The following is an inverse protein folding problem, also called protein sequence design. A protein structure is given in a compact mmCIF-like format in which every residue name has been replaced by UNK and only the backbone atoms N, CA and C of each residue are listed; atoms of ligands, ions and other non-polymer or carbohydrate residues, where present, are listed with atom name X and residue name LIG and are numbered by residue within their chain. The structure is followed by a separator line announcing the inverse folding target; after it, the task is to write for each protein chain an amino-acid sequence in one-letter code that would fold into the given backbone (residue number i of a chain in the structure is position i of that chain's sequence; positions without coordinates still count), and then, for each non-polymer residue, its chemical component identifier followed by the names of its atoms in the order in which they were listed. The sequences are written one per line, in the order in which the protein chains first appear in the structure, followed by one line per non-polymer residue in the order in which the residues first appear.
data_IF_487254708185
#
_entry.id   IF_487254708185
#
_cell.length_a   1.000
_cell.length_b   1.000
_cell.length_c   1.000
_cell.angle_alpha   90.00
_cell.angle_beta   90.00
_cell.angle_gamma   90.00
#
_symmetry.space_group_name_H-M   'P 1'
#
loop_
_entity.id
_entity.type
_entity.pdbx_description
1 polymer ?
#
# COMPACT_ATOMS: atom_id res chain seq x y z
N UNK A 1 -28.39 0.87 -20.75
CA UNK A 1 -27.38 0.06 -19.95
C UNK A 1 -26.15 1.26 -19.29
N UNK A 2 -26.06 1.93 -20.14
CA UNK A 2 -24.31 2.93 -19.24
C UNK A 2 -25.14 4.01 -18.36
N UNK A 3 -26.08 4.50 -17.79
CA UNK A 3 -26.53 5.21 -16.83
C UNK A 3 -26.71 4.84 -15.71
N UNK A 4 -26.71 3.14 -15.41
CA UNK A 4 -26.51 2.80 -14.31
C UNK A 4 -25.38 2.48 -13.51
N UNK A 5 -24.34 2.76 -14.31
CA UNK A 5 -22.68 2.39 -14.04
C UNK A 5 -22.03 3.63 -13.40
N UNK A 6 -22.60 4.53 -14.04
CA UNK A 6 -21.76 6.29 -13.16
C UNK A 6 -22.46 6.18 -11.67
N UNK A 7 -23.70 5.57 -11.85
CA UNK A 7 -24.05 5.35 -10.37
C UNK A 7 -23.58 4.92 -9.52
N UNK A 8 -23.29 3.73 -10.25
CA UNK A 8 -22.30 2.42 -8.80
C UNK A 8 -21.11 3.17 -8.85
N UNK A 9 -20.09 3.37 -9.51
CA UNK A 9 -18.84 3.93 -9.61
C UNK A 9 -19.01 4.83 -8.76
N UNK A 10 -19.45 6.08 -8.73
CA UNK A 10 -19.80 7.28 -7.48
C UNK A 10 -20.14 6.57 -5.91
N UNK A 11 -20.46 5.56 -6.22
CA UNK A 11 -20.68 4.94 -4.63
C UNK A 11 -19.53 4.10 -4.12
N UNK A 12 -18.91 3.76 -5.19
CA UNK A 12 -17.87 3.01 -4.64
C UNK A 12 -16.29 3.84 -4.75
N UNK A 13 -16.58 5.37 -4.85
CA UNK A 13 -15.70 6.36 -5.05
C UNK A 13 -16.04 6.65 -3.33
N UNK A 14 -17.55 6.99 -3.06
CA UNK A 14 -17.46 7.44 -1.52
C UNK A 14 -17.25 5.80 -0.53
N UNK A 15 -17.19 4.89 -0.71
CA UNK A 15 -16.78 3.98 0.13
C UNK A 15 -15.29 3.73 -0.08
N UNK A 16 -14.76 4.28 -1.23
CA UNK A 16 -13.39 3.90 -0.39
C UNK A 16 -12.88 5.15 0.05
N UNK A 17 -12.98 6.32 -0.32
CA UNK A 17 -12.99 7.82 0.45
C UNK A 17 -13.35 7.20 2.15
N UNK A 18 -14.39 6.91 2.31
CA UNK A 18 -14.65 6.83 3.56
C UNK A 18 -13.57 5.16 4.68
N UNK A 19 -13.47 4.38 3.68
CA UNK A 19 -12.50 3.41 4.22
C UNK A 19 -11.22 4.16 4.61
N UNK A 20 -10.67 4.93 3.74
CA UNK A 20 -9.05 5.49 3.80
C UNK A 20 -9.15 6.68 4.59
N UNK A 21 -10.29 7.32 5.00
CA UNK A 21 -10.64 8.01 6.14
C UNK A 21 -10.36 7.68 7.79
N UNK A 22 -11.24 6.25 7.25
CA UNK A 22 -11.29 4.96 8.88
C UNK A 22 -9.89 5.00 8.83
N UNK A 23 -9.33 4.07 7.89
CA UNK A 23 -8.18 3.71 7.88
C UNK A 23 -7.21 4.96 8.47
N UNK A 24 -6.88 5.80 7.90
CA UNK A 24 -6.20 6.87 8.46
C UNK A 24 -6.32 7.24 9.99
N UNK A 25 -7.81 7.44 10.51
CA UNK A 25 -8.15 7.61 11.82
C UNK A 25 -7.74 6.62 12.47
N UNK A 26 -7.92 5.24 12.23
CA UNK A 26 -7.06 4.24 13.09
C UNK A 26 -5.62 4.09 13.40
N UNK A 27 -4.89 4.54 12.22
CA UNK A 27 -3.47 4.51 12.08
C UNK A 27 -3.39 5.72 13.05
N UNK A 28 -4.27 6.86 12.82
CA UNK A 28 -3.54 8.06 13.54
C UNK A 28 -3.56 7.77 15.56
N UNK A 29 -4.22 6.25 15.88
CA UNK A 29 -4.64 6.07 16.92
C UNK A 29 -3.69 5.66 17.53
N UNK A 30 -3.12 4.44 16.66
CA UNK A 30 -1.77 3.42 16.42
C UNK A 30 -0.62 3.68 16.74
N UNK A 31 -0.81 5.16 15.94
CA UNK A 31 0.92 5.70 16.23
C UNK A 31 0.83 6.52 17.67
N UNK A 32 -0.25 6.82 18.03
CA UNK A 32 -0.30 7.21 19.19
C UNK A 32 0.96 6.79 20.52
N UNK A 33 0.42 5.39 20.20
CA UNK A 33 1.22 4.35 21.48
C UNK A 33 2.53 3.65 21.33
N UNK A 34 3.11 4.50 19.74
CA UNK A 34 4.43 3.99 19.17
C UNK A 34 5.30 4.65 19.22
N UNK A 35 6.46 4.50 19.69
CA UNK A 35 8.15 5.25 20.05
C UNK A 35 8.52 5.48 18.44
N UNK A 36 8.88 6.18 17.99
CA UNK A 36 9.48 6.12 16.98
C UNK A 36 10.87 5.95 17.17
N UNK A 37 12.05 5.16 16.25
CA UNK A 37 13.09 5.11 16.68
C UNK A 37 14.02 6.51 16.12
N UNK A 38 15.35 6.70 16.76
CA UNK A 38 15.98 7.86 17.16
C UNK A 38 16.71 8.07 16.18
N UNK A 39 17.16 6.77 14.97
CA UNK A 39 18.11 7.01 13.88
C UNK A 39 16.94 6.87 12.82
N UNK A 40 15.47 7.05 12.90
CA UNK A 40 14.23 7.18 11.99
C UNK A 40 14.08 8.17 10.74
N UNK A 41 13.35 8.08 10.25
CA UNK A 41 12.64 9.49 9.35
C UNK A 41 12.02 10.23 10.52
N UNK A 42 12.35 11.86 9.97
CA UNK A 42 11.61 12.70 11.36
C UNK A 42 10.37 12.80 10.92
N UNK A 43 9.31 12.63 11.65
CA UNK A 43 7.83 13.22 12.16
C UNK A 43 7.98 14.03 11.13
N UNK A 44 6.42 14.06 10.19
CA UNK A 44 6.21 14.78 8.97
C UNK A 44 4.74 15.27 9.61
N UNK A 45 3.79 16.05 7.99
CA UNK A 45 2.56 15.74 8.29
C UNK A 45 2.01 15.24 6.91
N UNK A 46 1.55 13.87 7.76
CA UNK A 46 0.95 13.46 6.13
C UNK A 46 -0.30 13.77 5.43
N UNK A 47 -0.52 13.54 3.79
CA UNK A 47 -1.25 14.40 3.19
C UNK A 47 -2.80 13.66 3.14
N UNK A 48 -3.48 13.80 4.30
CA UNK A 48 -4.61 13.36 4.71
C UNK A 48 -5.56 13.53 3.76
N UNK A 49 -5.82 14.83 2.98
CA UNK A 49 -6.68 15.15 2.29
C UNK A 49 -6.35 14.41 0.79
N UNK A 50 -5.44 14.09 0.08
CA UNK A 50 -4.87 13.56 -1.00
C UNK A 50 -5.11 12.33 -0.94
N UNK A 51 -4.45 11.55 0.36
CA UNK A 51 -5.05 9.54 0.40
C UNK A 51 -6.09 9.44 0.68
N UNK A 52 -7.59 10.43 1.26
CA UNK A 52 -8.78 10.36 0.50
C UNK A 52 -9.06 10.51 -0.56
N UNK A 53 -8.42 11.66 -1.04
CA UNK A 53 -9.11 11.94 -2.72
C UNK A 53 -8.49 11.01 -3.57
N UNK A 54 -7.07 10.57 -3.22
CA UNK A 54 -6.69 9.58 -3.79
C UNK A 54 -7.72 7.96 -3.84
N UNK A 55 -7.79 7.83 -2.81
CA UNK A 55 -8.66 6.37 -2.41
C UNK A 55 -9.80 6.54 -3.55
N UNK A 56 -10.26 7.71 -3.26
CA UNK A 56 -12.34 8.66 -4.10
C UNK A 56 -11.58 7.79 -5.51
N UNK A 57 -10.45 8.24 -6.07
CA UNK A 57 -10.58 8.26 -7.31
C UNK A 57 -10.41 6.91 -7.92
N UNK A 58 -9.27 6.11 -6.98
CA UNK A 58 -9.04 4.59 -6.99
C UNK A 58 -10.44 3.88 -7.22
N UNK A 59 -11.35 4.08 -5.93
CA UNK A 59 -12.74 3.67 -5.61
C UNK A 59 -13.76 3.87 -7.50
N UNK A 60 -13.45 4.98 -7.93
CA UNK A 60 -14.34 5.83 -9.50
C UNK A 60 -13.54 5.06 -10.21
N UNK A 61 -12.44 4.62 -10.53
CA UNK A 61 -11.90 4.38 -11.85
C UNK A 61 -11.92 2.38 -11.93
N UNK A 62 -11.80 1.73 -10.66
CA UNK A 62 -12.15 0.35 -10.74
C UNK A 62 -13.51 -0.16 -11.26
N UNK A 63 -14.22 0.05 -10.93
CA UNK A 63 -15.65 -0.28 -11.38
C UNK A 63 -16.03 0.36 -12.82
N UNK A 64 -15.04 2.04 -12.97
CA UNK A 64 -15.82 2.52 -14.65
C UNK A 64 -14.81 1.66 -15.53
N UNK A 65 -13.42 0.46 -15.23
CA UNK A 65 -12.70 -0.59 -15.62
C UNK A 65 -13.23 -1.70 -16.46
N UNK A 66 -14.51 -1.93 -15.44
CA UNK A 66 -15.27 -3.55 -15.37
C UNK A 66 -14.80 -4.30 -14.46
N UNK A 67 -13.94 -4.16 -13.16
CA UNK A 67 -13.88 -4.63 -12.53
C UNK A 67 -15.18 -5.39 -11.74
N UNK A 68 -14.77 -6.98 -11.41
CA UNK A 68 -15.99 -7.40 -10.64
C UNK A 68 -15.55 -6.90 -8.99
N UNK A 69 -17.05 -6.87 -8.83
CA UNK A 69 -17.73 -6.04 -7.19
C UNK A 69 -16.60 -7.31 -6.41
N UNK A 70 -16.27 -8.29 -6.19
CA UNK A 70 -15.60 -9.55 -5.50
C UNK A 70 -14.47 -8.75 -5.19
N UNK A 71 -13.52 -8.62 -6.37
CA UNK A 71 -12.30 -7.76 -6.73
C UNK A 71 -12.13 -6.13 -6.24
N UNK A 72 -13.00 -5.73 -5.78
CA UNK A 72 -13.79 -4.13 -5.26
C UNK A 72 -13.40 -4.29 -3.93
N UNK A 73 -13.48 -5.57 -3.30
CA UNK A 73 -13.68 -5.66 -1.69
C UNK A 73 -12.07 -5.71 -1.18
N UNK A 74 -11.39 -6.40 -2.19
CA UNK A 74 -10.03 -6.59 -1.78
C UNK A 74 -9.68 -5.29 -2.10
N UNK A 75 -9.32 -4.60 -2.76
CA UNK A 75 -8.43 -3.14 -3.66
C UNK A 75 -8.99 -2.20 -2.70
N UNK A 76 -10.53 -2.54 -2.05
CA UNK A 76 -10.62 -1.26 -0.49
C UNK A 76 -10.10 -1.69 0.23
N UNK A 77 -9.60 -3.04 0.93
CA UNK A 77 -8.63 -3.24 1.80
C UNK A 77 -7.63 -3.19 1.53
N UNK A 78 -6.95 -3.14 0.09
CA UNK A 78 -5.87 -2.69 0.00
C UNK A 78 -5.33 -0.86 -0.09
N UNK A 79 -6.19 -0.55 -0.60
CA UNK A 79 -6.13 1.09 -0.57
C UNK A 79 -6.24 1.76 1.15
N UNK A 80 -6.97 0.81 2.03
CA UNK A 80 -7.41 1.04 3.37
C UNK A 80 -5.99 1.38 3.80
N UNK A 81 -5.52 -0.39 3.98
CA UNK A 81 -3.36 -0.69 4.36
C UNK A 81 -2.72 0.38 4.01
N UNK A 82 -2.77 0.79 2.45
CA UNK A 82 -2.04 1.87 1.42
C UNK A 82 -2.24 3.47 2.91
N UNK A 83 -3.20 3.76 2.77
CA UNK A 83 -3.42 5.00 3.13
C UNK A 83 -3.07 5.16 4.84
N UNK A 84 -3.46 4.06 5.55
CA UNK A 84 -3.31 3.44 7.04
C UNK A 84 -0.91 3.14 7.22
N UNK A 85 -0.46 2.95 6.34
CA UNK A 85 1.03 3.19 5.84
C UNK A 85 1.62 3.96 5.46
N UNK A 86 0.82 4.45 4.63
CA UNK A 86 1.21 5.81 4.15
C UNK A 86 1.39 7.14 5.30
N UNK A 87 0.19 6.86 6.01
CA UNK A 87 -0.26 8.03 7.51
C UNK A 87 0.67 7.61 8.98
N UNK A 88 1.17 6.18 8.75
CA UNK A 88 1.92 6.30 9.69
C UNK A 88 3.54 6.26 9.71
N UNK A 89 4.00 5.92 8.34
CA UNK A 89 5.34 6.37 8.08
C UNK A 89 5.65 8.09 8.48
N UNK A 90 4.72 8.85 7.37
CA UNK A 90 5.09 9.87 8.08
C UNK A 90 5.02 10.11 9.27
N UNK A 91 4.23 9.99 9.92
CA UNK A 91 3.91 10.17 11.22
C UNK A 91 5.01 9.51 12.29
N UNK A 92 5.29 8.14 12.53
CA UNK A 92 6.31 7.45 13.05
C UNK A 92 7.56 6.83 12.51
N UNK A 93 7.55 6.89 11.51
CA UNK A 93 8.49 6.60 10.73
C UNK A 93 8.50 4.50 10.91
N UNK A 94 7.42 4.11 11.32
CA UNK A 94 7.08 2.79 11.37
C UNK A 94 5.80 2.71 10.40
N UNK A 95 6.03 1.26 10.01
CA UNK A 95 4.73 0.72 9.42
C UNK A 95 3.93 -0.37 10.59
N UNK A 96 2.60 -0.08 11.09
CA UNK A 96 2.18 -1.07 12.37
C UNK A 96 2.11 -2.25 11.58
N UNK A 97 2.13 -3.58 12.19
CA UNK A 97 2.26 -5.08 11.61
C UNK A 97 0.25 -5.03 11.34
N UNK A 98 -0.43 -4.65 12.31
CA UNK A 98 -1.76 -4.68 12.12
C UNK A 98 -2.37 -3.95 10.53
N UNK A 99 -1.43 -3.14 9.95
CA UNK A 99 -2.19 -2.40 8.72
C UNK A 99 -1.32 -3.23 7.85
N UNK A 100 -0.47 -4.17 7.90
CA UNK A 100 0.23 -4.68 6.57
C UNK A 100 -0.38 -6.12 6.81
N UNK A 101 0.03 -6.87 8.00
CA UNK A 101 -0.56 -8.66 8.11
C UNK A 101 -2.06 -8.79 8.13
N UNK A 102 -2.64 -7.65 8.60
CA UNK A 102 -4.25 -7.87 8.66
C UNK A 102 -4.83 -8.10 7.58
N UNK A 103 -4.24 -6.92 6.37
CA UNK A 103 -4.71 -6.93 4.49
C UNK A 103 -4.39 -8.41 4.24
N UNK A 104 -3.24 -8.59 4.83
CA UNK A 104 -2.59 -9.40 3.68
C UNK A 104 -3.49 -10.60 4.03
N UNK A 105 -3.16 -11.30 5.71
CA UNK A 105 -4.29 -12.86 5.58
C UNK A 105 -5.78 -12.46 5.22
N UNK A 106 -6.40 -10.97 5.21
CA UNK A 106 -7.89 -11.35 4.24
C UNK A 106 -7.54 -11.77 3.15
N UNK A 107 -6.71 -11.29 2.42
CA UNK A 107 -6.37 -11.39 0.99
C UNK A 107 -6.07 -12.85 0.82
N UNK A 108 -5.21 -13.61 1.48
CA UNK A 108 -5.26 -14.90 1.55
C UNK A 108 -5.99 -15.94 1.72
N UNK A 109 -6.73 -15.16 2.81
CA UNK A 109 -7.74 -16.31 3.30
C UNK A 109 -9.36 -16.11 2.37
N UNK A 110 -9.61 -14.98 1.33
CA UNK A 110 -10.20 -14.67 0.42
C UNK A 110 -9.87 -15.67 -1.16
N UNK A 111 -8.28 -15.84 -1.48
CA UNK A 111 -8.21 -16.59 -2.04
C UNK A 111 -8.10 -17.99 -1.45
N UNK A 112 -7.89 -18.14 -0.52
CA UNK A 112 -7.64 -19.81 0.03
C UNK A 112 -9.17 -20.39 -0.12
N UNK A 113 -10.79 -19.13 0.20
CA UNK A 113 -11.46 -19.69 -0.26
C UNK A 113 -12.30 -19.72 -1.98
N UNK A 114 -11.40 -19.33 -2.48
CA UNK A 114 -11.36 -19.74 -4.16
C UNK A 114 -10.92 -20.88 -4.43
N UNK A 115 -10.06 -21.57 -3.46
CA UNK A 115 -8.85 -22.60 -3.98
C UNK A 115 -7.65 -21.85 -5.18
N UNK A 116 -7.62 -20.49 -4.84
CA UNK A 116 -6.52 -19.89 -5.82
C UNK A 116 -5.20 -19.48 -5.25
N UNK A 117 -4.03 -20.55 -5.80
CA UNK A 117 -2.73 -20.10 -4.78
C UNK A 117 -2.12 -19.10 -5.75
N UNK A 118 -2.64 -18.10 -6.47
CA UNK A 118 -1.90 -16.99 -7.19
C UNK A 118 -1.52 -16.36 -6.20
N UNK A 119 -2.32 -15.76 -5.37
CA UNK A 119 -2.10 -14.80 -4.28
C UNK A 119 -0.96 -14.85 -3.59
N UNK A 120 -0.53 -16.15 -2.70
CA UNK A 120 0.30 -16.67 -2.05
C UNK A 120 1.16 -16.75 -2.53
N UNK A 121 1.41 -17.82 -3.62
CA UNK A 121 2.81 -17.53 -4.35
C UNK A 121 3.09 -16.24 -5.01
N UNK A 122 2.10 -15.08 -5.57
CA UNK A 122 2.53 -13.70 -5.66
C UNK A 122 3.27 -13.15 -4.34
N UNK A 123 3.02 -13.28 -3.46
CA UNK A 123 3.05 -12.65 -2.03
C UNK A 123 4.79 -13.37 -1.57
N UNK A 124 4.68 -14.65 -1.83
CA UNK A 124 5.96 -15.41 -1.66
C UNK A 124 7.07 -15.29 -2.40
N UNK A 125 6.53 -15.47 -4.30
CA UNK A 125 8.09 -15.08 -5.07
C UNK A 125 8.26 -13.51 -4.61
N UNK A 126 7.96 -12.45 -4.36
CA UNK A 126 8.12 -10.77 -4.15
C UNK A 126 8.63 -11.07 -2.68
N UNK A 127 7.91 -11.04 -1.26
CA UNK A 127 8.51 -11.18 -0.11
C UNK A 127 9.25 -12.23 0.30
N UNK A 128 9.63 -13.37 -0.06
CA UNK A 128 10.81 -14.01 0.39
C UNK A 128 12.48 -13.34 -0.01
N UNK A 129 12.25 -12.63 -1.18
CA UNK A 129 13.66 -12.06 -1.56
C UNK A 129 13.70 -10.85 -1.03
N UNK A 130 12.50 -10.42 -0.57
CA UNK A 130 12.87 -9.04 0.30
C UNK A 130 13.11 -9.21 1.37
N UNK A 131 12.55 -9.73 1.96
CA UNK A 131 12.82 -10.38 3.49
C UNK A 131 14.15 -10.84 3.91
N UNK A 132 15.02 -11.64 2.51
CA UNK A 132 15.79 -12.39 2.84
C UNK A 132 17.18 -11.11 2.73
N UNK A 133 16.44 -9.64 1.90
CA UNK A 133 17.46 -8.57 1.58
C UNK A 133 17.23 -7.80 3.35
N UNK A 134 16.06 -7.65 4.01
CA UNK A 134 16.03 -7.15 5.10
C UNK A 134 16.72 -7.69 6.58
N UNK A 135 16.85 -8.81 6.25
CA UNK A 135 17.84 -10.14 6.84
C UNK A 135 19.07 -9.41 6.90
N UNK A 136 19.43 -10.10 5.48
CA UNK A 136 20.73 -9.65 5.39
C UNK A 136 21.14 -8.34 5.35
N UNK A 137 20.25 -7.34 5.23
CA UNK A 137 20.95 -5.81 6.00
C UNK A 137 20.72 -5.80 7.54
N UNK A 138 20.78 -6.79 7.93
CA UNK A 138 19.98 -6.17 9.65
C UNK A 138 18.82 -5.19 9.53
N UNK A 139 17.84 -4.94 8.97
CA UNK A 139 16.97 -4.06 8.82
C UNK A 139 17.62 -2.44 9.08
N UNK A 140 18.63 -2.59 8.41
CA UNK A 140 19.21 -0.92 8.06
C UNK A 140 19.33 -0.72 6.67
N UNK A 141 18.87 -1.36 6.13
CA UNK A 141 18.49 -1.40 4.14
C UNK A 141 17.56 -0.94 4.18
N UNK A 142 16.21 -2.22 4.42
CA UNK A 142 15.27 -2.05 4.33
C UNK A 142 13.94 -2.58 5.79
N UNK A 143 13.08 -1.73 6.05
CA UNK A 143 12.23 -2.15 6.91
C UNK A 143 11.74 -3.39 6.74
N UNK A 144 11.24 -4.40 7.71
CA UNK A 144 10.24 -5.50 7.75
C UNK A 144 9.13 -4.86 7.27
N UNK A 145 8.54 -3.28 7.77
CA UNK A 145 7.18 -3.06 7.65
C UNK A 145 7.18 -2.84 5.98
N UNK A 146 7.91 -2.81 5.02
CA UNK A 146 8.25 -2.39 4.03
C UNK A 146 8.02 -4.23 2.88
N UNK A 147 8.62 -4.72 3.70
CA UNK A 147 8.38 -6.25 2.87
C UNK A 147 7.06 -6.82 2.90
N UNK A 148 6.41 -6.29 4.49
CA UNK A 148 5.12 -6.69 4.56
C UNK A 148 4.16 -6.14 3.50
N UNK A 149 4.06 -4.80 3.45
CA UNK A 149 3.27 -4.12 2.04
C UNK A 149 3.95 -4.76 1.25
N UNK A 150 4.65 -4.73 0.63
CA UNK A 150 5.29 -5.26 -0.87
C UNK A 150 4.20 -6.57 -0.85
N UNK A 151 4.87 -7.96 0.02
CA UNK A 151 3.71 -8.80 -0.28
C UNK A 151 2.35 -9.16 -0.46
N UNK A 152 1.75 -7.95 0.55
CA UNK A 152 0.24 -7.77 0.24
C UNK A 152 0.21 -7.11 -0.95
N UNK A 153 1.01 -6.17 -1.88
CA UNK A 153 0.93 -5.39 -3.06
C UNK A 153 1.19 -6.60 -4.16
N UNK A 154 1.76 -7.63 -4.27
CA UNK A 154 1.79 -8.65 -4.38
C UNK A 154 1.19 -9.76 -4.43
N UNK A 155 0.70 -10.10 -3.40
CA UNK A 155 -0.94 -10.86 -3.36
C UNK A 155 -1.41 -10.27 -4.00
N UNK A 156 -2.22 -8.89 -3.80
CA UNK A 156 -3.59 -8.29 -4.73
C UNK A 156 -3.11 -8.37 -6.33
N UNK A 157 -1.92 -7.42 -6.97
CA UNK A 157 -1.51 -7.62 -8.05
C UNK A 157 -0.98 -8.19 -9.30
N UNK A 158 -0.61 -9.31 -8.35
CA UNK A 158 0.43 -10.19 -8.83
C UNK A 158 1.93 -10.05 -8.89
N UNK A 159 3.22 -10.75 -9.17
CA UNK A 159 4.15 -10.89 -8.73
C UNK A 159 4.91 -9.75 -9.39
N UNK A 160 4.68 -9.89 -11.00
CA UNK A 160 5.14 -9.10 -12.04
C UNK A 160 5.01 -7.31 -11.39
N UNK A 161 3.47 -7.12 -11.83
CA UNK A 161 3.51 -5.49 -11.03
C UNK A 161 3.42 -5.37 -10.19
N UNK A 162 4.01 -6.15 -9.12
CA UNK A 162 4.02 -5.38 -7.91
C UNK A 162 5.93 -5.23 -7.91
N UNK A 163 6.63 -6.17 -8.53
CA UNK A 163 8.06 -5.78 -8.82
C UNK A 163 8.32 -4.84 -9.90
N UNK A 164 7.55 -4.58 -10.59
CA UNK A 164 7.93 -3.32 -11.00
C UNK A 164 7.15 -1.43 -10.13
N UNK A 165 5.95 -1.91 -9.62
CA UNK A 165 5.75 -1.06 -8.55
C UNK A 165 7.07 -0.73 -7.97
N UNK A 166 7.86 -1.43 -7.03
CA UNK A 166 8.58 -1.42 -5.97
C UNK A 166 9.69 -1.06 -7.00
N UNK A 167 10.23 -1.29 -8.14
CA UNK A 167 11.26 -0.68 -9.22
C UNK A 167 10.90 0.71 -9.38
N UNK A 168 9.72 1.08 -9.21
CA UNK A 168 9.48 2.75 -9.61
C UNK A 168 9.24 3.25 -7.84
N UNK A 169 8.94 2.77 -7.21
CA UNK A 169 9.53 2.83 -5.94
C UNK A 169 10.63 3.25 -5.46
N UNK A 170 11.51 2.51 -5.72
CA UNK A 170 13.11 2.68 -5.60
C UNK A 170 13.50 3.81 -6.49
N UNK A 171 13.07 3.72 -7.50
CA UNK A 171 13.28 5.59 -8.31
C UNK A 171 13.62 6.39 -8.06
N UNK A 172 11.89 6.46 -7.77
CA UNK A 172 11.35 7.57 -7.06
C UNK A 172 12.18 8.44 -5.60
N UNK A 173 12.12 7.13 -5.01
CA UNK A 173 13.07 7.65 -3.68
C UNK A 173 14.22 7.96 -3.64
N UNK A 174 15.05 7.16 -4.44
CA UNK A 174 16.55 7.39 -4.81
C UNK A 174 17.01 9.12 -5.59
N UNK A 175 16.07 9.31 -6.86
CA UNK A 175 15.55 10.37 -7.27
C UNK A 175 15.40 11.69 -6.09
N UNK A 176 14.30 11.55 -5.36
CA UNK A 176 13.99 12.45 -4.71
C UNK A 176 15.13 12.56 -3.71
N UNK A 177 16.07 11.76 -3.25
CA UNK A 177 16.91 12.00 -1.83
C UNK A 177 18.04 12.56 -2.55
N UNK A 178 18.40 12.12 -4.12
CA UNK A 178 19.44 12.76 -4.61
C UNK A 178 19.21 14.08 -5.02
N UNK A 179 18.07 14.47 -5.41
CA UNK A 179 17.48 15.84 -5.41
C UNK A 179 17.41 17.09 -4.25
N UNK A 180 17.69 16.51 -3.17
CA UNK A 180 17.22 16.95 -2.07
C UNK A 180 19.11 17.46 -1.06
N UNK A 181 19.90 16.24 -2.00
CA UNK A 181 21.48 16.49 -0.93
C UNK A 181 21.23 15.36 0.00
N UNK A 182 20.44 14.30 0.02
CA UNK A 182 19.97 13.46 1.46
C UNK A 182 20.45 12.05 1.12
N UNK A 183 21.47 11.69 0.59
CA UNK A 183 21.74 10.19 -0.34
C UNK A 183 22.13 9.20 1.30
N UNK A 184 22.17 9.55 2.65
CA UNK A 184 22.24 8.72 3.73
C UNK A 184 21.46 9.55 4.94
N UNK A 185 20.38 9.76 4.64
CA UNK A 185 19.31 10.40 5.62
C UNK A 185 18.36 9.43 5.47
N UNK A 186 18.05 9.06 6.60
CA UNK A 186 17.11 7.90 7.01
C UNK A 186 15.34 8.79 5.95
N UNK A 187 14.80 8.13 5.10
CA UNK A 187 13.85 8.09 4.26
C UNK A 187 12.62 7.75 4.47
N UNK A 188 11.70 8.19 4.60
CA UNK A 188 10.47 7.37 4.92
C UNK A 188 10.02 7.02 3.30
N UNK A 189 9.88 5.52 3.38
CA UNK A 189 10.14 4.95 2.49
C UNK A 189 8.00 4.22 1.77
N UNK A 190 7.84 4.37 2.58
CA UNK A 190 6.49 4.31 2.28
C UNK A 190 5.00 4.57 1.48
N UNK A 191 6.10 6.21 1.73
CA UNK A 191 5.06 7.18 0.67
C UNK A 191 5.09 6.85 -0.63
N UNK A 192 6.38 6.63 -1.24
CA UNK A 192 6.71 6.12 -2.27
C UNK A 192 6.36 4.89 -3.02
N UNK A 193 6.36 4.13 -2.30
CA UNK A 193 5.98 2.49 -2.01
C UNK A 193 4.42 1.96 -2.70
N UNK A 194 3.80 2.86 -1.60
CA UNK A 194 2.01 3.50 -1.52
C UNK A 194 2.18 4.01 -2.72
N UNK A 195 2.35 4.91 -3.26
CA UNK A 195 2.18 5.62 -4.70
C UNK A 195 2.14 4.84 -6.09
N UNK A 196 3.45 4.05 -5.82
CA UNK A 196 3.25 3.03 -7.06
C UNK A 196 2.34 1.61 -7.28
N UNK A 197 1.82 1.18 -5.91
CA UNK A 197 1.14 0.39 -6.18
C UNK A 197 -0.63 0.82 -6.47
N UNK A 198 -0.78 1.89 -5.49
CA UNK A 198 -1.68 2.93 -6.28
C UNK A 198 -2.48 3.14 -7.44
N UNK A 199 -0.63 3.33 -8.27
CA UNK A 199 -0.99 3.86 -9.27
C UNK A 199 -0.64 2.53 -10.25
N UNK A 200 -0.17 1.26 -9.87
CA UNK A 200 -0.36 0.17 -10.55
C UNK A 200 -1.99 -0.78 -10.42
N UNK A 201 -2.56 -0.29 -9.23
CA UNK A 201 -3.97 -0.97 -9.53
C UNK A 201 -4.73 0.09 -10.86
N UNK A 202 -4.31 1.42 -10.73
CA UNK A 202 -5.81 2.30 -11.39
C UNK A 202 -4.96 1.78 -13.39
N UNK A 203 -3.72 1.25 -13.24
CA UNK A 203 -3.29 0.49 -15.08
C UNK A 203 -3.79 -0.51 -15.36
N UNK A 204 -4.38 -0.48 -16.24
CA UNK A 204 -4.42 -2.04 -16.90
C UNK A 204 -3.22 -2.84 -16.91
N UNK A 205 -3.21 -3.81 -15.86
CA UNK A 205 -1.88 -4.47 -15.88
C UNK A 205 -1.88 -5.00 -17.06
N UNK A 206 -0.30 -5.57 -17.76
CA UNK A 206 -0.36 -6.29 -18.81
C UNK A 206 -0.39 -7.68 -18.97
#
# INVERSE_FOLDING_TARGET
MRATAWGASSLDALAYAAVAAVAVWASARVCRTIVPFDDGPRPGRPPITALIAAAAAIGFALPARGVPGTSLALYAVLTAALAACWYSDVRCGILPDVFTLAPLAIVLAAAASSHNAAPLLSAAIVGVPFAFAAFASRGRGMGWGDVKLVALGAAVLGWQTSLLAFAVACLLAAGVAALRGRCRAPIAFAPYLVASIAVALTVPGF
#
